data_IF_033383534234
#
_entry.id   IF_033383534234
#
_cell.length_a   1.000
_cell.length_b   1.000
_cell.length_c   1.000
_cell.angle_alpha   90.00
_cell.angle_beta   90.00
_cell.angle_gamma   90.00
#
_symmetry.space_group_name_H-M   'P 1'
#
loop_
_entity.id
_entity.type
_entity.pdbx_description
1 polymer ?
#
# COMPACT_ATOMS: atom_id res chain seq x y z
N UNK A 1 -27.61 26.15 7.56
CA UNK A 1 -26.15 25.53 7.77
C UNK A 1 -25.95 24.26 8.65
N UNK A 2 -26.62 24.03 9.49
CA UNK A 2 -26.55 23.11 10.45
C UNK A 2 -26.80 21.64 9.53
N UNK A 3 -27.85 21.97 8.68
CA UNK A 3 -28.83 20.85 8.34
C UNK A 3 -28.35 20.38 7.43
N UNK A 4 -27.00 21.70 6.25
CA UNK A 4 -26.26 21.07 5.59
C UNK A 4 -24.92 20.27 6.22
N UNK A 5 -24.46 20.68 6.67
CA UNK A 5 -23.35 20.08 7.53
C UNK A 5 -23.65 19.03 8.10
N UNK A 6 -25.07 18.39 8.51
CA UNK A 6 -25.44 17.07 8.82
C UNK A 6 -25.10 15.84 7.59
N UNK A 7 -26.18 16.47 6.70
CA UNK A 7 -25.92 15.59 5.64
C UNK A 7 -24.39 15.10 4.54
N UNK A 8 -23.93 16.27 4.59
CA UNK A 8 -22.51 15.86 4.39
C UNK A 8 -22.10 14.75 5.28
N UNK A 9 -21.74 14.87 6.37
CA UNK A 9 -21.51 14.04 7.45
C UNK A 9 -22.19 12.54 7.61
N UNK A 10 -23.08 12.51 7.24
CA UNK A 10 -23.74 11.38 7.03
C UNK A 10 -23.78 10.40 6.01
N UNK A 11 -22.95 11.13 4.62
CA UNK A 11 -22.91 10.46 3.29
C UNK A 11 -21.45 10.20 3.47
N UNK A 12 -20.95 10.93 3.88
CA UNK A 12 -19.01 10.39 4.96
C UNK A 12 -19.55 9.40 4.94
N UNK A 13 -19.92 9.42 6.36
CA UNK A 13 -19.95 8.41 6.90
C UNK A 13 -20.45 6.99 6.29
N UNK A 14 -21.34 7.24 5.63
CA UNK A 14 -22.37 5.85 4.77
C UNK A 14 -20.85 5.54 3.59
N UNK A 15 -20.71 6.80 3.05
CA UNK A 15 -18.93 6.14 2.33
C UNK A 15 -18.25 5.07 2.89
N UNK A 16 -17.50 5.87 4.10
CA UNK A 16 -16.81 4.85 4.93
C UNK A 16 -16.74 3.65 4.80
N UNK A 17 -18.25 3.90 5.58
CA UNK A 17 -18.70 2.52 6.16
C UNK A 17 -19.10 1.38 4.92
N UNK A 18 -19.46 1.59 3.87
CA UNK A 18 -18.82 1.19 2.49
C UNK A 18 -17.43 0.51 2.45
N UNK A 19 -16.75 1.57 2.63
CA UNK A 19 -15.11 1.25 2.33
C UNK A 19 -15.06 0.21 3.42
N UNK A 20 -15.35 -0.10 4.57
CA UNK A 20 -14.94 -1.04 5.73
C UNK A 20 -15.74 -2.28 5.31
N UNK A 21 -16.45 -2.17 4.62
CA UNK A 21 -17.65 -3.43 4.31
C UNK A 21 -18.67 -3.61 5.32
N UNK A 22 -19.05 -2.35 5.94
CA UNK A 22 -20.22 -3.05 6.86
C UNK A 22 -21.62 -2.33 5.95
N UNK A 23 -21.92 -2.78 5.10
CA UNK A 23 -23.39 -2.85 4.66
C UNK A 23 -24.28 -2.12 5.54
N UNK A 24 -24.60 -2.85 6.53
CA UNK A 24 -26.01 -2.56 7.40
C UNK A 24 -25.39 -0.74 7.97
N UNK A 25 -24.01 -0.22 8.72
CA UNK A 25 -23.67 0.93 9.23
C UNK A 25 -24.01 1.90 7.72
N UNK A 26 -23.70 1.94 6.62
CA UNK A 26 -23.67 2.44 5.27
C UNK A 26 -25.47 2.78 5.37
N UNK A 27 -26.37 1.60 5.08
CA UNK A 27 -27.48 1.63 4.76
C UNK A 27 -28.26 2.39 5.65
N UNK A 28 -27.74 2.74 6.76
CA UNK A 28 -28.80 3.28 8.56
C UNK A 28 -27.55 5.20 7.96
N UNK A 29 -26.72 5.15 7.68
CA UNK A 29 -26.15 6.80 7.75
C UNK A 29 -26.39 7.20 6.45
N UNK A 30 -27.25 6.34 5.34
CA UNK A 30 -27.98 6.66 3.69
C UNK A 30 -29.48 6.88 3.81
N UNK A 31 -29.99 6.35 4.82
CA UNK A 31 -31.42 6.42 5.23
C UNK A 31 -31.73 7.36 5.70
N UNK A 32 -30.54 8.13 6.88
CA UNK A 32 -30.84 9.47 7.77
C UNK A 32 -30.47 10.53 6.56
N UNK A 33 -29.70 10.29 5.86
CA UNK A 33 -29.08 11.23 4.87
C UNK A 33 -31.09 11.56 4.29
N UNK A 34 -31.37 10.35 3.45
CA UNK A 34 -32.67 10.42 2.46
C UNK A 34 -33.90 11.11 3.32
N UNK A 35 -34.25 10.80 4.50
CA UNK A 35 -34.91 11.70 5.20
C UNK A 35 -34.44 13.23 5.47
N UNK A 36 -33.36 13.31 5.05
CA UNK A 36 -33.18 15.40 5.48
C UNK A 36 -33.13 15.64 4.01
N UNK A 37 -32.73 14.94 2.88
CA UNK A 37 -32.92 15.58 1.45
C UNK A 37 -33.12 14.32 0.28
N UNK A 38 -34.33 14.59 0.16
CA UNK A 38 -34.72 13.11 -0.39
C UNK A 38 -34.52 13.72 -2.23
N UNK A 39 -34.17 14.57 -2.29
CA UNK A 39 -34.43 14.80 -4.52
C UNK A 39 -32.52 14.65 -4.29
N UNK A 40 -31.47 13.96 -3.16
CA UNK A 40 -30.25 13.47 -3.92
C UNK A 40 -29.94 12.63 -4.72
N UNK A 41 -29.71 12.03 -5.52
CA UNK A 41 -29.70 10.91 -6.18
C UNK A 41 -28.15 10.09 -5.85
N UNK A 42 -27.20 11.04 -5.08
CA UNK A 42 -26.23 10.23 -4.98
C UNK A 42 -26.61 9.17 -3.32
N UNK A 43 -27.05 9.98 -2.54
CA UNK A 43 -27.96 9.42 -1.12
C UNK A 43 -28.65 8.14 -1.57
N UNK A 44 -29.84 8.08 -2.88
CA UNK A 44 -30.23 6.74 -3.25
C UNK A 44 -29.11 5.87 -3.93
N UNK A 45 -28.36 6.48 -4.38
CA UNK A 45 -27.34 5.45 -5.22
C UNK A 45 -26.57 4.85 -4.08
N UNK A 46 -26.15 5.26 -2.53
CA UNK A 46 -25.64 4.87 -1.98
C UNK A 46 -26.47 3.87 -0.68
N UNK A 47 -27.80 4.05 -1.01
CA UNK A 47 -28.76 3.27 -0.33
C UNK A 47 -29.24 1.84 -1.16
N UNK A 48 -28.87 1.86 -2.60
CA UNK A 48 -29.02 0.70 -3.55
C UNK A 48 -27.63 -0.16 -3.41
N UNK A 49 -26.54 0.77 -2.90
CA UNK A 49 -25.16 0.26 -2.90
C UNK A 49 -24.98 -0.77 -1.64
N UNK A 50 -25.54 -0.05 -0.30
CA UNK A 50 -25.37 -0.80 0.64
C UNK A 50 -26.47 -1.91 0.88
N UNK A 51 -27.89 -1.77 0.13
CA UNK A 51 -28.74 -2.74 0.08
C UNK A 51 -28.63 -4.09 -0.56
N UNK A 52 -27.38 -3.54 -1.38
CA UNK A 52 -27.10 -5.05 -2.57
C UNK A 52 -26.07 -5.77 -1.61
N UNK A 53 -25.26 -5.52 -0.39
CA UNK A 53 -24.61 -6.22 0.14
C UNK A 53 -25.46 -7.05 1.55
N UNK A 54 -26.51 -6.41 1.65
CA UNK A 54 -27.72 -7.22 2.77
C UNK A 54 -28.41 -7.91 2.22
N UNK A 55 -28.56 -8.24 0.67
CA UNK A 55 -29.49 -9.30 -0.15
C UNK A 55 -30.65 -8.42 -0.34
N UNK A 56 -31.26 -7.12 -0.02
CA UNK A 56 -32.54 -6.30 -0.02
C UNK A 56 -32.91 -5.73 -1.48
N UNK A 57 -32.78 -6.89 -2.67
CA UNK A 57 -32.78 -6.60 -3.95
C UNK A 57 -34.00 -5.79 -3.97
N UNK A 58 -35.46 -5.55 -3.32
CA UNK A 58 -35.99 -4.66 -3.81
C UNK A 58 -35.82 -3.37 -3.25
N UNK A 59 -35.60 -3.42 -2.44
CA UNK A 59 -34.47 -1.65 -1.87
C UNK A 59 -33.37 -0.99 -2.55
N UNK A 60 -32.53 -2.07 -3.32
CA UNK A 60 -31.49 -1.86 -4.58
C UNK A 60 -32.23 -1.35 -5.72
N UNK A 61 -33.68 -1.82 -6.63
CA UNK A 61 -33.95 -1.42 -7.54
C UNK A 61 -35.17 -0.30 -7.34
N UNK A 62 -35.57 -0.08 -5.98
CA UNK A 62 -36.50 1.15 -5.58
C UNK A 62 -35.60 2.58 -5.72
N UNK A 63 -34.38 2.35 -5.04
CA UNK A 63 -33.37 3.30 -5.07
C UNK A 63 -32.63 3.36 -6.25
N UNK A 64 -32.80 2.65 -7.14
CA UNK A 64 -31.81 3.23 -8.42
C UNK A 64 -32.82 3.08 -9.34
N UNK A 65 -34.20 3.30 -9.18
CA UNK A 65 -35.55 3.55 -9.92
C UNK A 65 -35.10 5.45 -9.93
N UNK A 66 -35.53 5.42 -8.44
CA UNK A 66 -35.41 6.86 -7.77
C UNK A 66 -34.35 7.74 -7.94
N UNK A 67 -33.20 7.12 -8.35
CA UNK A 67 -31.96 7.77 -9.24
C UNK A 67 -31.93 8.15 -10.59
N UNK A 68 -32.61 7.13 -11.41
CA UNK A 68 -33.18 7.69 -12.41
C UNK A 68 -33.84 8.48 -12.55
N UNK A 69 -35.22 8.53 -11.74
CA UNK A 69 -36.18 9.72 -12.04
C UNK A 69 -35.87 11.08 -11.64
N UNK A 70 -34.64 11.49 -10.76
CA UNK A 70 -33.73 12.55 -10.60
C UNK A 70 -33.20 12.63 -11.45
N UNK A 71 -32.17 11.92 -12.11
CA UNK A 71 -31.83 12.17 -13.14
C UNK A 71 -31.99 11.80 -14.96
N UNK A 72 -33.15 12.00 -15.27
CA UNK A 72 -34.12 11.62 -16.66
C UNK A 72 -32.57 12.21 -17.59
N UNK A 73 -31.68 13.08 -18.14
CA UNK A 73 -30.95 13.84 -18.79
C UNK A 73 -29.36 12.57 -18.72
N UNK A 74 -29.39 11.51 -17.87
CA UNK A 74 -28.26 11.02 -17.92
C UNK A 74 -27.47 11.43 -16.45
N UNK A 75 -26.64 10.69 -15.97
CA UNK A 75 -25.97 11.03 -14.87
C UNK A 75 -24.62 9.66 -14.18
N UNK A 76 -23.47 10.31 -13.84
CA UNK A 76 -22.77 9.04 -13.34
C UNK A 76 -23.90 8.58 -12.63
N UNK A 77 -24.52 8.86 -11.57
CA UNK A 77 -24.93 8.01 -10.41
C UNK A 77 -26.47 7.34 -11.18
N UNK A 78 -27.07 7.86 -12.05
CA UNK A 78 -27.48 6.72 -13.03
C UNK A 78 -26.99 5.79 -13.87
N UNK A 79 -25.81 6.03 -14.30
CA UNK A 79 -25.00 4.91 -15.04
C UNK A 79 -24.73 3.69 -13.74
N UNK A 80 -24.49 3.95 -12.65
CA UNK A 80 -24.03 2.85 -11.82
C UNK A 80 -25.48 2.31 -11.28
N UNK A 81 -26.47 3.30 -11.27
CA UNK A 81 -27.52 2.90 -10.76
C UNK A 81 -28.57 1.63 -11.85
N UNK A 82 -27.64 1.89 -13.33
CA UNK A 82 -28.19 0.96 -14.19
C UNK A 82 -27.43 -0.13 -14.61
N UNK A 83 -26.32 0.01 -14.13
CA UNK A 83 -25.55 -1.49 -14.04
C UNK A 83 -25.78 -2.24 -12.72
N UNK A 84 -26.14 -1.36 -11.46
CA UNK A 84 -26.53 -2.12 -10.81
C UNK A 84 -28.23 -3.20 -10.77
N UNK A 85 -29.15 -2.50 -11.65
CA UNK A 85 -30.55 -2.72 -12.44
C UNK A 85 -29.97 -4.02 -13.40
N UNK A 86 -29.20 -4.06 -14.06
CA UNK A 86 -28.28 -4.81 -15.14
C UNK A 86 -27.92 -6.21 -14.28
N UNK A 87 -27.26 -5.97 -13.02
CA UNK A 87 -26.42 -7.12 -12.62
C UNK A 87 -27.56 -7.53 -11.82
N UNK A 88 -28.83 -7.46 -11.56
CA UNK A 88 -29.69 -7.72 -10.58
C UNK A 88 -30.63 -8.56 -11.86
N UNK A 89 -30.90 -8.51 -12.71
CA UNK A 89 -31.56 -8.88 -14.11
C UNK A 89 -30.20 -10.12 -14.34
N UNK A 90 -29.27 -10.48 -14.21
CA UNK A 90 -28.36 -11.62 -14.87
C UNK A 90 -27.56 -10.54 -15.99
N UNK A 91 -27.89 -9.84 -16.70
CA UNK A 91 -27.13 -9.62 -17.31
C UNK A 91 -25.32 -9.05 -17.47
N UNK A 92 -24.79 -9.39 -16.93
CA UNK A 92 -23.39 -9.30 -16.25
C UNK A 92 -22.28 -8.74 -17.44
N UNK A 93 -22.81 -9.10 -18.58
CA UNK A 93 -21.59 -8.29 -19.71
C UNK A 93 -22.20 -6.91 -19.57
N UNK A 94 -23.57 -6.47 -19.97
CA UNK A 94 -24.25 -4.66 -19.48
C UNK A 94 -23.42 -4.39 -18.54
N UNK A 95 -24.11 -5.11 -17.17
CA UNK A 95 -23.73 -3.96 -16.15
C UNK A 95 -22.33 -3.58 -16.03
N UNK A 96 -21.31 -5.10 -16.92
CA UNK A 96 -19.74 -4.55 -16.64
C UNK A 96 -19.70 -3.09 -18.06
N UNK A 97 -19.84 -2.94 -18.81
CA UNK A 97 -19.73 -1.85 -19.60
C UNK A 97 -20.42 -0.54 -19.20
N UNK A 98 -21.34 -1.25 -18.40
CA UNK A 98 -22.08 0.27 -17.83
C UNK A 98 -21.41 0.75 -16.60
N UNK A 99 -20.71 -0.05 -15.87
CA UNK A 99 -19.88 0.28 -14.88
C UNK A 99 -18.26 0.87 -15.60
N UNK A 100 -17.70 0.09 -16.47
CA UNK A 100 -16.67 0.89 -17.54
C UNK A 100 -16.89 2.03 -18.18
N UNK A 101 -17.94 2.32 -18.04
CA UNK A 101 -18.49 3.75 -18.59
C UNK A 101 -18.50 4.29 -17.68
N UNK A 102 -18.66 4.27 -16.52
CA UNK A 102 -18.86 5.30 -15.05
C UNK A 102 -17.41 5.42 -15.03
N UNK A 103 -16.49 4.49 -14.87
CA UNK A 103 -15.39 4.50 -13.97
C UNK A 103 -14.38 5.49 -15.55
N UNK A 104 -14.41 5.31 -16.67
CA UNK A 104 -14.11 6.47 -17.85
C UNK A 104 -14.54 7.68 -17.81
N UNK A 105 -15.56 7.87 -17.15
CA UNK A 105 -15.87 9.35 -16.61
C UNK A 105 -15.70 9.77 -15.67
N UNK A 106 -15.93 9.03 -14.24
CA UNK A 106 -14.73 8.94 -13.17
C UNK A 106 -14.20 8.18 -12.33
N UNK A 107 -12.87 8.34 -12.95
CA UNK A 107 -12.04 6.95 -12.09
C UNK A 107 -11.63 6.85 -10.84
N UNK A 108 -12.14 7.81 -9.95
CA UNK A 108 -12.10 8.00 -8.63
C UNK A 108 -13.02 6.95 -7.41
N UNK A 109 -14.05 6.39 -8.74
CA UNK A 109 -15.24 6.12 -7.37
C UNK A 109 -15.09 4.74 -7.54
N UNK A 110 -14.23 4.22 -5.90
CA UNK A 110 -13.90 3.11 -5.41
C UNK A 110 -14.67 2.62 -5.39
N UNK A 111 -16.01 2.06 -5.46
CA UNK A 111 -17.10 1.43 -5.01
C UNK A 111 -17.36 1.08 -6.94
N UNK A 112 -17.11 1.52 -7.60
CA UNK A 112 -17.28 1.34 -9.10
C UNK A 112 -16.33 0.13 -9.38
N UNK A 113 -15.23 0.64 -9.53
CA UNK A 113 -14.20 -0.61 -9.03
C UNK A 113 -14.13 -1.66 -8.54
N UNK A 114 -15.11 -1.54 -7.34
CA UNK A 114 -15.32 -2.56 -6.28
C UNK A 114 -16.64 -3.59 -7.41
N UNK A 115 -17.52 -3.34 -7.63
CA UNK A 115 -18.49 -3.65 -8.87
C UNK A 115 -18.14 -4.33 -9.58
N UNK A 116 -17.05 -3.78 -10.48
CA UNK A 116 -16.24 -4.41 -12.07
C UNK A 116 -15.64 -5.62 -11.25
N UNK A 117 -14.86 -5.36 -10.41
CA UNK A 117 -14.32 -6.48 -9.16
C UNK A 117 -15.18 -7.52 -9.51
N UNK A 118 -16.39 -7.30 -8.88
CA UNK A 118 -17.53 -8.60 -8.61
C UNK A 118 -17.95 -9.37 -9.93
N UNK A 119 -18.21 -8.35 -11.13
CA UNK A 119 -18.70 -8.76 -11.92
C UNK A 119 -17.64 -9.51 -13.21
N UNK A 120 -16.56 -9.42 -12.98
CA UNK A 120 -15.42 -9.68 -13.24
C UNK A 120 -15.17 -11.24 -13.10
N UNK A 121 -15.66 -11.18 -11.39
CA UNK A 121 -15.32 -12.83 -11.04
C UNK A 121 -16.22 -13.56 -11.49
N UNK A 122 -17.69 -13.06 -11.55
CA UNK A 122 -19.13 -13.77 -11.77
C UNK A 122 -18.79 -14.33 -13.44
N UNK A 123 -18.17 -13.43 -14.57
CA UNK A 123 -17.55 -13.42 -15.91
C UNK A 123 -16.89 -14.29 -15.77
N UNK A 124 -16.22 -14.97 -15.50
CA UNK A 124 -14.61 -16.17 -14.86
C UNK A 124 -13.34 -15.26 -15.05
N UNK A 125 -13.22 -13.93 -15.33
CA UNK A 125 -11.83 -13.00 -15.59
C UNK A 125 -11.50 -13.05 -14.13
N UNK A 126 -10.77 -13.59 -13.88
CA UNK A 126 -10.10 -13.62 -12.57
C UNK A 126 -9.00 -12.64 -12.21
N UNK A 127 -7.81 -12.81 -13.15
CA UNK A 127 -6.77 -11.92 -13.06
C UNK A 127 -7.50 -10.18 -12.90
N UNK A 128 -8.49 -9.99 -13.88
CA UNK A 128 -9.01 -8.35 -14.35
C UNK A 128 -9.82 -8.05 -13.03
N UNK A 129 -10.20 -9.39 -12.69
CA UNK A 129 -11.51 -8.74 -11.07
C UNK A 129 -9.99 -8.48 -9.99
N UNK A 130 -8.97 -9.77 -9.95
CA UNK A 130 -8.17 -8.76 -8.41
C UNK A 130 -7.53 -7.46 -8.68
N UNK A 131 -7.08 -7.22 -10.33
CA UNK A 131 -6.61 -5.62 -11.05
C UNK A 131 -7.83 -4.56 -10.22
N UNK A 132 -8.66 -4.28 -10.84
CA UNK A 132 -9.82 -4.02 -9.88
C UNK A 132 -10.14 -3.89 -8.85
N UNK A 133 -10.13 -4.89 -7.92
CA UNK A 133 -10.29 -5.20 -6.37
C UNK A 133 -9.19 -4.46 -5.70
N UNK A 134 -7.70 -4.19 -6.43
CA UNK A 134 -6.48 -3.66 -5.94
C UNK A 134 -7.05 -2.39 -5.77
N UNK A 135 -7.60 -1.77 -7.04
CA UNK A 135 -7.71 -0.26 -7.21
C UNK A 135 -8.99 0.28 -6.43
N UNK A 136 -10.17 -0.43 -5.98
CA UNK A 136 -10.91 0.01 -4.93
C UNK A 136 -10.44 -0.23 -3.93
N UNK A 137 -9.56 -1.00 -3.79
CA UNK A 137 -8.88 -0.62 -2.41
C UNK A 137 -8.30 0.50 -1.74
N UNK A 138 -7.34 0.61 -3.45
CA UNK A 138 -5.98 1.78 -3.11
C UNK A 138 -6.74 2.96 -3.04
N UNK A 139 -8.17 3.67 -3.74
CA UNK A 139 -9.35 4.59 -3.92
C UNK A 139 -10.01 4.75 -1.92
N UNK A 140 -10.35 3.60 -2.11
CA UNK A 140 -10.83 3.66 -0.32
C UNK A 140 -9.40 4.00 1.02
N UNK A 141 -8.66 4.03 0.89
CA UNK A 141 -7.63 4.16 1.72
C UNK A 141 -7.25 2.63 2.07
N UNK A 142 -7.56 1.71 1.63
CA UNK A 142 -7.30 0.26 2.76
C UNK A 142 -8.53 -0.50 2.36
N UNK A 143 -10.17 0.53 1.96
CA UNK A 143 -11.04 -0.04 2.33
C UNK A 143 -11.36 -1.74 1.39
N UNK A 144 -12.23 -2.53 2.35
CA UNK A 144 -12.53 -3.99 2.05
C UNK A 144 -13.92 -3.88 1.23
N UNK A 145 -14.48 -4.25 0.69
CA UNK A 145 -15.77 -4.10 -0.26
C UNK A 145 -16.26 -5.48 -0.52
N UNK A 146 -15.56 -6.35 0.44
CA UNK A 146 -16.39 -7.74 0.22
C UNK A 146 -17.47 -8.56 1.05
N UNK A 147 -18.22 -7.99 1.92
CA UNK A 147 -19.43 -7.71 2.58
C UNK A 147 -20.03 -7.11 1.56
N UNK A 148 -20.06 -5.89 0.55
CA UNK A 148 -20.80 -5.17 -0.16
C UNK A 148 -21.56 -5.62 -1.30
N UNK A 149 -21.32 -7.25 -1.85
CA UNK A 149 -21.61 -8.08 -2.30
C UNK A 149 -21.84 -9.49 -2.18
N UNK A 150 -23.05 -10.12 -2.86
CA UNK A 150 -22.86 -11.18 -3.00
C UNK A 150 -21.62 -12.55 -2.84
N UNK A 151 -22.01 -13.37 -2.46
CA UNK A 151 -20.75 -13.77 -2.37
C UNK A 151 -21.02 -14.60 -3.60
N UNK A 152 -19.96 -14.86 -4.77
CA UNK A 152 -20.07 -15.42 -6.31
C UNK A 152 -18.74 -16.88 -5.88
N UNK A 153 -19.48 -18.02 -5.68
CA UNK A 153 -19.19 -19.54 -5.38
C UNK A 153 -17.79 -19.11 -5.93
N UNK A 154 -16.76 -19.76 -5.13
CA UNK A 154 -15.52 -19.73 -6.29
C UNK A 154 -15.41 -21.04 -7.11
N UNK A 155 -15.23 -20.30 -8.80
CA UNK A 155 -15.30 -21.80 -9.33
C UNK A 155 -13.57 -22.46 -8.74
N UNK A 156 -13.74 -23.43 -8.78
CA UNK A 156 -12.71 -24.69 -8.04
C UNK A 156 -11.48 -23.86 -9.19
N UNK A 157 -10.08 -23.38 -8.94
CA UNK A 157 -9.14 -23.42 -9.78
C UNK A 157 -8.73 -24.90 -10.89
N UNK A 158 -9.02 -24.39 -11.84
CA UNK A 158 -8.84 -25.69 -12.69
C UNK A 158 -7.50 -26.80 -12.38
N UNK A 159 -7.42 -28.07 -12.28
CA UNK A 159 -6.60 -28.71 -11.74
C UNK A 159 -5.63 -28.22 -12.67
N UNK A 160 -4.58 -28.72 -12.46
CA UNK A 160 -3.61 -28.23 -13.53
C UNK A 160 -3.95 -29.79 -14.26
N UNK A 161 -4.61 -29.74 -15.54
CA UNK A 161 -4.96 -30.37 -16.72
C UNK A 161 -3.20 -31.01 -16.52
N UNK A 162 -3.58 -32.66 -16.63
CA UNK A 162 -2.55 -33.70 -16.98
C UNK A 162 -2.06 -33.08 -17.99
N UNK A 163 -0.74 -33.17 -18.84
CA UNK A 163 -0.95 -32.99 -20.12
C UNK A 163 -0.94 -34.18 -20.71
N UNK A 164 -1.73 -34.46 -21.51
CA UNK A 164 -2.64 -35.42 -22.44
C UNK A 164 -1.46 -35.72 -23.60
N UNK A 165 -0.65 -36.11 -24.08
CA UNK A 165 0.43 -36.34 -25.21
C UNK A 165 -0.07 -35.12 -26.23
N UNK A 166 0.07 -34.71 -26.87
CA UNK A 166 0.05 -34.07 -28.10
C UNK A 166 0.14 -35.20 -29.36
N UNK A 167 -0.92 -35.06 -30.33
CA UNK A 167 -0.85 -36.08 -31.17
C UNK A 167 0.15 -34.97 -32.63
N UNK A 168 1.06 -36.21 -33.06
CA UNK A 168 1.61 -35.72 -34.30
C UNK A 168 0.64 -34.76 -35.15
N UNK A 169 2.11 -33.71 -35.62
CA UNK A 169 1.03 -32.98 -36.85
C UNK A 169 1.37 -34.00 -38.27
N UNK A 170 0.80 -34.04 -39.23
CA UNK A 170 1.05 -34.18 -40.51
C UNK A 170 0.68 -33.10 -41.52
N UNK A 171 1.52 -32.42 -41.99
CA UNK A 171 1.33 -30.68 -43.18
C UNK A 171 -0.08 -31.02 -44.21
N UNK A 172 -1.00 -30.46 -44.42
CA UNK A 172 -1.37 -29.95 -45.50
C UNK A 172 -2.36 -28.83 -45.80
N UNK A 173 -1.20 -28.41 -46.59
CA UNK A 173 -1.09 -27.09 -47.53
C UNK A 173 -2.62 -26.79 -47.75
N UNK A 174 -3.37 -25.67 -47.58
CA UNK A 174 -4.61 -24.92 -48.14
C UNK A 174 -3.96 -23.75 -48.03
N UNK A 175 -4.05 -22.70 -48.89
CA UNK A 175 -4.56 -21.40 -48.96
C UNK A 175 -5.38 -20.80 -48.57
N UNK A 176 -5.21 -19.33 -47.76
CA UNK A 176 -6.49 -17.99 -48.24
C UNK A 176 -5.95 -17.17 -47.23
N UNK A 177 -6.54 -15.68 -47.75
CA UNK A 177 -5.80 -14.66 -47.47
C UNK A 177 -6.64 -14.49 -46.02
N UNK A 178 -5.94 -13.55 -45.08
CA UNK A 178 -6.33 -12.83 -44.08
C UNK A 178 -4.78 -12.19 -43.65
N UNK A 179 -4.70 -11.16 -43.69
CA UNK A 179 -3.34 -10.01 -43.38
C UNK A 179 -3.33 -10.01 -42.10
N UNK A 180 -3.32 -11.26 -41.14
CA UNK A 180 -3.07 -11.53 -39.76
C UNK A 180 -2.39 -9.79 -39.19
N UNK A 181 -2.11 -8.91 -38.85
CA UNK A 181 -1.55 -7.82 -38.41
C UNK A 181 -0.87 -8.78 -37.38
N UNK A 182 0.91 -8.52 -37.45
CA UNK A 182 1.78 -9.06 -36.93
C UNK A 182 1.88 -8.52 -35.53
N UNK A 183 1.28 -9.07 -34.27
CA UNK A 183 1.49 -8.94 -32.88
C UNK A 183 2.61 -9.36 -32.39
N UNK A 184 3.11 -7.41 -32.00
CA UNK A 184 4.63 -7.97 -31.72
C UNK A 184 4.97 -9.18 -30.49
N UNK A 185 6.19 -9.78 -31.11
CA UNK A 185 6.40 -10.63 -30.11
C UNK A 185 7.04 -10.25 -28.83
N UNK A 186 6.69 -9.88 -28.05
CA UNK A 186 6.91 -9.50 -26.78
C UNK A 186 8.08 -10.37 -25.86
N UNK A 187 9.09 -10.69 -26.08
CA UNK A 187 10.12 -11.76 -25.49
C UNK A 187 9.36 -12.34 -24.20
N UNK A 188 9.02 -13.06 -23.92
CA UNK A 188 8.14 -14.00 -22.86
C UNK A 188 9.68 -13.84 -22.00
N UNK A 189 9.31 -12.91 -20.62
CA UNK A 189 10.38 -13.34 -19.60
C UNK A 189 10.12 -14.88 -19.40
N UNK A 190 11.55 -15.36 -19.20
CA UNK A 190 12.29 -16.96 -19.13
C UNK A 190 11.17 -17.33 -17.95
N UNK A 191 11.26 -18.63 -17.24
CA UNK A 191 10.55 -19.52 -16.53
C UNK A 191 11.27 -19.17 -15.44
N UNK A 192 12.44 -19.08 -15.07
CA UNK A 192 13.52 -18.29 -14.44
C UNK A 192 13.08 -16.45 -13.83
N UNK A 193 13.00 -15.79 -15.05
CA UNK A 193 12.76 -14.42 -14.62
C UNK A 193 11.44 -14.46 -13.75
N UNK A 194 10.02 -15.28 -14.54
CA UNK A 194 8.91 -15.48 -14.05
C UNK A 194 8.89 -15.71 -12.68
N UNK A 195 9.53 -16.92 -11.87
CA UNK A 195 10.66 -17.37 -10.71
C UNK A 195 11.02 -16.37 -9.67
N UNK A 196 11.43 -15.32 -10.49
CA UNK A 196 12.54 -14.32 -9.92
C UNK A 196 11.10 -13.16 -9.65
N UNK A 197 10.23 -13.21 -10.21
CA UNK A 197 9.75 -11.41 -10.30
C UNK A 197 8.25 -12.06 -9.49
N UNK A 198 8.37 -13.40 -9.26
CA UNK A 198 7.56 -13.76 -8.56
C UNK A 198 8.04 -14.36 -7.06
N UNK A 199 9.10 -14.32 -6.82
CA UNK A 199 10.23 -14.27 -5.73
C UNK A 199 10.00 -12.58 -5.26
N UNK A 200 10.80 -11.82 -5.76
CA UNK A 200 10.47 -10.65 -5.44
C UNK A 200 9.28 -9.91 -5.20
N UNK A 201 7.87 -10.75 -5.72
CA UNK A 201 6.47 -10.01 -5.13
C UNK A 201 6.34 -11.14 -4.10
N UNK A 202 6.34 -11.95 -3.42
CA UNK A 202 6.06 -12.59 -2.50
C UNK A 202 7.02 -12.17 -1.80
N UNK A 203 8.58 -11.51 -1.50
CA UNK A 203 9.09 -11.07 -0.50
C UNK A 203 8.73 -9.51 -0.20
N UNK A 204 7.77 -9.15 -0.88
CA UNK A 204 7.17 -7.68 -0.64
C UNK A 204 6.11 -7.51 -0.78
N UNK A 205 5.33 -8.83 0.23
CA UNK A 205 4.05 -9.05 0.95
C UNK A 205 3.84 -8.89 2.36
N UNK A 206 5.36 -9.12 3.22
CA UNK A 206 5.32 -9.10 4.82
C UNK A 206 6.18 -7.81 4.77
N UNK A 207 5.59 -6.37 4.66
CA UNK A 207 6.34 -5.17 5.70
C UNK A 207 6.53 -5.36 6.83
N UNK A 208 7.95 -4.96 6.79
CA UNK A 208 8.52 -5.05 8.35
C UNK A 208 9.21 -6.50 8.67
N UNK A 209 9.43 -7.40 8.02
CA UNK A 209 10.27 -8.92 7.88
C UNK A 209 11.57 -8.48 8.36
N UNK A 210 12.31 -7.49 7.92
CA UNK A 210 13.67 -7.26 7.94
C UNK A 210 13.88 -6.29 9.10
N UNK A 211 12.83 -5.34 9.32
CA UNK A 211 13.21 -4.55 10.46
C UNK A 211 12.64 -5.18 12.18
N UNK A 212 11.75 -6.22 12.04
CA UNK A 212 11.52 -7.51 12.92
C UNK A 212 12.63 -7.71 13.53
N UNK A 213 13.32 -8.69 12.37
CA UNK A 213 14.84 -9.27 12.56
C UNK A 213 15.64 -8.39 13.14
N UNK A 214 16.05 -7.00 12.35
CA UNK A 214 16.98 -5.96 13.15
C UNK A 214 16.50 -6.09 14.38
N UNK A 215 15.06 -5.56 15.07
CA UNK A 215 14.55 -5.54 16.59
C UNK A 215 15.02 -6.54 17.38
N UNK A 216 14.64 -7.88 16.61
CA UNK A 216 15.07 -8.66 17.59
C UNK A 216 16.76 -8.89 17.73
N UNK A 217 17.75 -9.20 16.49
CA UNK A 217 18.83 -8.89 16.62
C UNK A 217 19.56 -7.95 18.08
N UNK A 218 19.01 -6.44 17.38
CA UNK A 218 19.17 -5.33 18.50
C UNK A 218 19.20 -5.69 20.39
N UNK A 219 17.71 -6.42 20.13
CA UNK A 219 17.35 -6.51 21.32
C UNK A 219 18.39 -7.68 22.31
N UNK A 220 18.57 -8.75 21.66
CA UNK A 220 19.50 -9.81 22.03
C UNK A 220 21.17 -9.37 21.91
N UNK A 221 22.13 -8.71 20.94
CA UNK A 221 22.92 -7.92 20.94
C UNK A 221 22.76 -7.21 22.39
N UNK A 222 21.64 -6.13 22.49
CA UNK A 222 21.82 -5.34 23.83
C UNK A 222 21.84 -6.06 25.30
N UNK A 223 20.95 -7.10 24.91
CA UNK A 223 21.04 -8.22 26.49
C UNK A 223 22.23 -8.75 26.70
N UNK A 224 22.93 -9.30 25.58
CA UNK A 224 24.11 -10.03 25.39
C UNK A 224 25.18 -8.83 25.77
N UNK A 225 25.24 -8.19 26.02
CA UNK A 225 26.32 -6.59 26.27
C UNK A 225 26.01 -6.35 27.77
N UNK A 226 24.88 -5.88 27.68
CA UNK A 226 24.43 -5.49 29.29
C UNK A 226 25.01 -6.62 30.44
N UNK A 227 24.20 -8.16 30.28
CA UNK A 227 24.56 -9.15 31.18
C UNK A 227 25.92 -9.40 30.86
N UNK A 228 26.98 -9.04 30.18
CA UNK A 228 28.69 -8.74 29.85
C UNK A 228 28.75 -10.15 29.58
N UNK A 229 28.21 -11.09 28.74
CA UNK A 229 28.51 -12.44 27.93
C UNK A 229 29.30 -12.00 26.75
N UNK A 230 28.65 -10.45 26.15
CA UNK A 230 29.44 -9.89 24.59
C UNK A 230 29.92 -8.55 25.88
N UNK A 231 31.56 -8.99 25.02
CA UNK A 231 32.97 -7.78 25.41
C UNK A 231 33.23 -7.66 23.78
N UNK A 232 32.88 -6.23 23.81
CA UNK A 232 33.09 -5.37 22.41
C UNK A 232 34.87 -5.23 22.32
N UNK A 233 35.59 -5.61 21.73
CA UNK A 233 36.80 -5.22 21.22
C UNK A 233 36.83 -4.53 20.17
N UNK A 234 37.44 -2.86 20.42
CA UNK A 234 37.42 -2.51 19.12
C UNK A 234 38.95 -2.21 18.64
N UNK A 235 39.53 -2.82 18.74
CA UNK A 235 41.05 -3.28 18.18
C UNK A 235 40.80 -4.40 17.10
N UNK A 236 39.19 -4.71 16.57
CA UNK A 236 38.89 -5.39 15.83
C UNK A 236 38.31 -5.10 14.79
N UNK A 237 38.07 -4.58 13.51
CA UNK A 237 37.54 -3.86 12.69
C UNK A 237 35.66 -4.65 12.27
N UNK A 238 35.95 -5.66 13.20
CA UNK A 238 34.86 -7.00 12.61
C UNK A 238 33.69 -6.32 13.67
N UNK A 239 34.18 -5.78 15.02
CA UNK A 239 33.33 -5.55 15.64
C UNK A 239 32.55 -4.30 15.74
N UNK A 240 32.60 -3.34 14.85
CA UNK A 240 31.33 -2.42 14.35
C UNK A 240 30.51 -2.46 13.64
N UNK A 241 30.77 -4.06 13.07
CA UNK A 241 29.45 -4.15 12.37
C UNK A 241 28.20 -5.33 13.37
N UNK A 242 29.06 -5.47 14.50
CA UNK A 242 27.73 -5.65 15.68
C UNK A 242 27.71 -4.39 16.50
N UNK A 243 28.07 -3.52 17.07
CA UNK A 243 27.91 -2.46 17.16
C UNK A 243 26.86 -1.62 16.95
N UNK A 244 26.82 -1.61 15.58
CA UNK A 244 25.63 -0.68 14.91
C UNK A 244 24.00 -1.80 15.44
N UNK A 245 24.29 -2.86 16.22
CA UNK A 245 22.67 -3.22 16.55
C UNK A 245 22.46 -2.79 18.12
N UNK A 246 23.68 -2.24 19.08
CA UNK A 246 23.87 -2.26 20.24
C UNK A 246 23.53 -0.70 20.34
N UNK A 247 22.64 -0.69 21.37
CA UNK A 247 22.19 0.79 22.22
C UNK A 247 23.40 0.61 23.77
N UNK A 248 23.56 2.20 23.84
CA UNK A 248 24.40 2.18 25.09
C UNK A 248 23.60 2.54 26.24
N UNK A 249 22.53 2.47 26.35
CA UNK A 249 21.54 2.78 27.32
C UNK A 249 19.58 1.77 27.41
N UNK A 250 18.74 1.14 27.96
CA UNK A 250 17.65 0.90 28.06
C UNK A 250 16.79 1.70 27.73
N UNK A 251 16.59 2.96 27.44
CA UNK A 251 16.02 4.01 27.22
C UNK A 251 16.63 4.50 25.71
N UNK A 252 17.54 4.45 25.05
CA UNK A 252 18.02 4.82 23.84
C UNK A 252 17.63 3.46 23.31
N UNK A 253 17.63 2.25 23.79
CA UNK A 253 16.86 1.01 23.04
C UNK A 253 15.51 1.34 22.77
N UNK A 254 14.80 1.80 23.65
CA UNK A 254 13.31 1.98 23.65
C UNK A 254 13.55 2.79 22.82
N UNK A 255 13.56 3.87 22.70
CA UNK A 255 13.53 4.86 21.31
C UNK A 255 13.81 4.67 20.23
N UNK A 256 14.99 3.56 19.85
CA UNK A 256 15.10 3.02 18.72
C UNK A 256 14.44 2.26 17.96
N UNK A 257 14.23 1.28 19.09
CA UNK A 257 13.21 -0.14 18.77
C UNK A 257 11.24 0.98 18.21
N UNK A 258 11.25 1.35 19.01
CA UNK A 258 10.19 2.38 18.88
C UNK A 258 10.27 2.99 17.40
N UNK A 259 11.44 3.78 17.01
CA UNK A 259 11.85 4.23 15.91
C UNK A 259 11.85 3.50 14.57
N UNK A 260 12.33 2.27 14.79
CA UNK A 260 12.29 1.40 13.64
C UNK A 260 10.94 0.62 13.88
N UNK A 261 10.36 0.38 14.10
CA UNK A 261 9.11 -0.28 14.10
C UNK A 261 8.28 0.58 13.44
N UNK A 262 7.86 2.39 13.41
CA UNK A 262 7.15 2.54 12.67
C UNK A 262 7.91 3.57 11.39
N UNK A 263 9.36 3.98 11.48
CA UNK A 263 9.88 4.27 10.45
C UNK A 263 10.94 3.16 9.10
N UNK A 264 10.96 2.72 10.23
CA UNK A 264 11.73 1.47 9.73
C UNK A 264 10.94 0.69 8.87
N UNK A 265 9.45 0.31 9.32
CA UNK A 265 8.61 -0.60 8.24
C UNK A 265 8.35 0.53 7.28
N UNK A 266 8.62 1.43 7.57
CA UNK A 266 8.10 2.04 6.07
C UNK A 266 9.02 2.42 4.96
N UNK A 267 10.43 2.85 5.52
CA UNK A 267 11.72 2.65 4.81
C UNK A 267 11.70 1.17 4.10
N UNK A 268 11.72 0.07 4.71
CA UNK A 268 11.30 -1.24 3.89
C UNK A 268 10.33 -1.63 3.20
N UNK A 269 9.55 -0.79 3.17
CA UNK A 269 8.03 -1.17 2.36
C UNK A 269 8.51 0.11 0.76
N UNK A 270 9.19 1.16 1.23
CA UNK A 270 9.39 2.32 0.10
C UNK A 270 10.56 1.29 -0.59
N UNK A 271 11.89 1.27 -0.30
CA UNK A 271 13.25 0.91 -0.66
C UNK A 271 13.33 -0.56 -1.01
N UNK A 272 12.24 -1.57 -0.11
CA UNK A 272 12.77 -2.87 -0.21
C UNK A 272 13.85 -3.74 0.49
N UNK A 273 13.54 -4.81 1.14
CA UNK A 273 14.24 -5.11 2.12
C UNK A 273 15.85 -5.58 1.93
N UNK A 274 16.31 -5.28 0.68
CA UNK A 274 17.77 -4.96 -0.01
C UNK A 274 18.34 -4.14 0.78
N UNK A 275 17.76 -2.88 0.03
CA UNK A 275 18.83 -1.77 -0.28
C UNK A 275 17.94 -0.97 1.39
N UNK A 276 17.22 -1.31 2.21
CA UNK A 276 16.68 -1.31 3.67
C UNK A 276 17.90 -1.81 4.74
N UNK A 277 18.56 -2.83 4.40
CA UNK A 277 19.40 -3.34 4.70
C UNK A 277 20.69 -2.96 4.85
N UNK A 278 20.84 -2.27 3.39
CA UNK A 278 22.19 -1.70 3.03
C UNK A 278 22.57 -0.02 3.20
N UNK A 279 20.54 0.42 3.89
CA UNK A 279 20.83 1.85 4.51
C UNK A 279 21.12 1.75 5.81
N UNK A 280 20.87 0.60 6.45
CA UNK A 280 20.83 0.30 8.01
C UNK A 280 22.33 0.24 8.21
N UNK A 281 22.97 -0.75 7.61
CA UNK A 281 24.18 -0.67 7.69
C UNK A 281 25.04 0.11 7.45
N UNK A 282 25.26 0.43 6.54
CA UNK A 282 26.20 1.37 5.75
C UNK A 282 26.32 3.06 6.40
N UNK A 283 24.74 3.21 7.03
CA UNK A 283 24.75 4.87 7.35
C UNK A 283 24.67 4.48 9.05
N UNK A 284 24.94 3.40 9.83
CA UNK A 284 25.13 2.74 10.83
C UNK A 284 26.75 2.86 11.16
N UNK A 285 27.82 2.29 10.23
CA UNK A 285 29.07 2.01 10.04
C UNK A 285 29.42 3.77 9.67
N UNK A 286 28.68 4.43 8.84
CA UNK A 286 29.35 6.04 8.48
C UNK A 286 29.35 6.47 10.10
N UNK A 287 28.37 6.31 10.79
CA UNK A 287 28.03 7.49 11.45
C UNK A 287 28.70 7.25 13.26
N UNK A 288 29.18 5.47 13.27
CA UNK A 288 30.53 4.80 13.85
C UNK A 288 31.65 5.49 13.55
N UNK A 289 32.26 5.42 12.21
CA UNK A 289 33.34 5.88 12.05
C UNK A 289 33.92 7.25 12.03
N UNK A 290 32.78 8.43 11.85
CA UNK A 290 33.17 10.03 11.72
C UNK A 290 33.01 9.94 13.06
N UNK A 291 32.20 9.54 13.86
CA UNK A 291 32.41 10.04 15.47
C UNK A 291 33.71 9.44 16.00
N UNK A 292 34.04 8.18 15.93
CA UNK A 292 35.41 7.72 16.51
C UNK A 292 36.34 8.33 15.96
N UNK A 293 36.83 9.46 14.61
CA UNK A 293 37.38 9.98 14.22
C UNK A 293 37.25 11.84 15.00
N UNK A 294 36.38 12.27 14.84
CA UNK A 294 36.19 13.79 15.74
C UNK A 294 36.48 13.24 17.15
N UNK A 295 35.56 12.57 17.93
CA UNK A 295 35.68 12.49 19.54
C UNK A 295 36.59 11.39 20.05
N UNK A 296 36.63 10.34 19.30
CA UNK A 296 37.49 9.33 19.54
C UNK A 296 36.94 8.41 20.62
N UNK A 297 35.33 8.12 20.57
CA UNK A 297 34.83 7.92 21.53
C UNK A 297 33.43 6.57 20.81
N UNK A 298 32.83 6.29 20.97
CA UNK A 298 32.10 5.36 20.17
C UNK A 298 30.81 5.27 21.21
N UNK A 299 30.05 5.91 20.27
CA UNK A 299 28.71 6.36 20.66
C UNK A 299 27.54 5.22 20.68
N UNK A 300 26.02 5.23 20.68
CA UNK A 300 24.98 4.09 19.92
C UNK A 300 25.34 3.74 18.57
N UNK A 301 25.90 2.82 18.40
CA UNK A 301 25.62 2.40 16.95
C UNK A 301 24.51 2.18 16.50
N UNK A 302 23.34 1.62 17.07
CA UNK A 302 22.16 1.47 16.83
C UNK A 302 21.40 2.82 16.19
N UNK A 303 21.91 4.00 17.28
CA UNK A 303 21.07 5.53 16.98
C UNK A 303 21.28 5.61 16.09
N UNK A 304 22.85 5.74 15.24
CA UNK A 304 23.32 6.32 14.53
C UNK A 304 23.04 5.94 12.77
N UNK A 305 22.36 4.33 13.33
CA UNK A 305 21.50 3.65 12.13
C UNK A 305 20.44 4.03 12.26
N UNK A 306 19.65 4.15 13.15
CA UNK A 306 18.13 5.08 12.94
C UNK A 306 18.32 6.02 12.44
N UNK A 307 19.04 6.58 12.91
CA UNK A 307 19.23 8.47 12.04
C UNK A 307 19.73 8.26 10.63
N UNK A 308 19.93 7.39 10.19
CA UNK A 308 20.40 7.04 8.99
C UNK A 308 19.34 6.66 8.22
N UNK A 309 18.62 5.94 8.73
CA UNK A 309 17.02 4.96 8.00
C UNK A 309 16.34 6.56 7.91
N UNK A 310 16.40 7.36 9.30
CA UNK A 310 15.48 8.94 9.03
C UNK A 310 16.00 9.84 7.75
N UNK A 311 17.25 9.82 7.32
CA UNK A 311 17.85 10.51 6.73
C UNK A 311 17.75 9.95 5.40
N UNK A 312 17.22 8.47 5.14
CA UNK A 312 17.22 8.06 3.61
C UNK A 312 15.58 8.05 3.40
N UNK A 313 14.73 8.03 4.58
CA UNK A 313 13.05 8.47 4.28
C UNK A 313 13.19 10.24 4.04
N UNK A 314 13.68 11.08 4.50
CA UNK A 314 13.83 12.19 3.95
C UNK A 314 14.45 12.59 2.63
N UNK A 315 15.56 11.69 2.52
CA UNK A 315 16.02 11.95 1.04
C UNK A 315 14.97 11.33 0.27
N UNK A 316 14.34 9.92 0.48
CA UNK A 316 12.87 9.37 -0.43
C UNK A 316 11.55 10.58 -0.99
N UNK A 317 11.54 11.38 0.33
CA UNK A 317 10.49 12.62 -0.41
C UNK A 317 11.17 14.00 -0.95
N UNK A 318 12.09 14.50 -0.51
CA UNK A 318 13.14 15.30 -1.59
C UNK A 318 12.80 14.99 -2.61
N UNK A 319 13.52 13.80 -2.98
CA UNK A 319 13.30 13.34 -4.74
C UNK A 319 11.71 13.29 -5.31
N UNK A 320 10.86 12.52 -4.42
CA UNK A 320 9.62 12.64 -4.91
C UNK A 320 8.67 13.65 -4.91
N UNK A 321 8.97 14.54 -4.02
CA UNK A 321 8.29 15.82 -3.50
C UNK A 321 7.09 16.69 -5.04
N UNK A 322 7.58 16.15 -6.28
CA UNK A 322 6.86 17.09 -7.25
C UNK A 322 5.83 15.66 -7.42
N UNK A 323 5.82 14.60 -7.55
CA UNK A 323 5.13 13.26 -7.45
C UNK A 323 4.13 13.28 -6.61
N UNK A 324 4.45 13.31 -5.26
CA UNK A 324 3.79 13.26 -4.16
C UNK A 324 2.37 14.09 -3.87
N UNK A 325 2.62 15.18 -4.55
CA UNK A 325 1.42 16.09 -4.01
C UNK A 325 1.06 16.62 -2.70
N UNK A 326 -0.31 16.82 -2.59
CA UNK A 326 -0.17 17.58 -0.62
C UNK A 326 -0.77 16.32 -0.09
N UNK A 327 -0.29 14.67 -0.48
CA UNK A 327 -0.51 14.05 0.63
C UNK A 327 1.13 13.76 0.88
N UNK A 328 1.69 14.20 0.12
CA UNK A 328 3.29 14.14 0.12
C UNK A 328 3.98 14.62 1.34
N UNK A 329 2.84 16.34 1.22
CA UNK A 329 3.31 17.16 2.39
C UNK A 329 3.04 16.48 3.53
N UNK A 330 1.30 16.34 4.04
CA UNK A 330 1.10 15.17 5.39
C UNK A 330 2.16 14.03 5.55
N UNK A 331 2.20 13.51 4.85
CA UNK A 331 3.19 12.36 5.53
C UNK A 331 4.97 12.83 5.37
N UNK A 332 5.23 13.99 5.15
CA UNK A 332 6.91 14.80 4.97
C UNK A 332 6.41 15.33 6.95
N UNK A 333 5.67 15.98 6.93
CA UNK A 333 5.04 16.58 8.38
C UNK A 333 5.06 15.80 9.16
N UNK A 334 4.16 14.99 8.86
CA UNK A 334 4.40 13.81 10.18
C UNK A 334 5.80 12.91 10.15
N UNK A 335 6.59 12.66 9.13
CA UNK A 335 8.14 12.52 9.02
C UNK A 335 9.02 13.17 10.23
N UNK A 336 8.60 14.65 9.70
CA UNK A 336 9.26 15.65 10.50
C UNK A 336 9.35 15.95 11.61
N UNK A 337 7.81 15.95 12.26
CA UNK A 337 7.53 15.57 13.71
C UNK A 337 8.18 14.42 14.59
N UNK A 338 7.79 13.14 13.89
CA UNK A 338 9.30 11.80 14.53
C UNK A 338 10.16 11.92 14.82
N UNK A 339 11.11 12.55 13.13
CA UNK A 339 12.22 13.22 13.45
C UNK A 339 12.68 13.99 14.45
N UNK A 340 12.36 14.73 14.42
CA UNK A 340 12.49 16.36 15.58
C UNK A 340 12.02 15.68 16.83
N UNK A 341 10.73 15.04 16.74
CA UNK A 341 10.59 13.95 18.55
C UNK A 341 12.18 12.91 18.67
N UNK A 342 12.41 12.34 17.84
CA UNK A 342 13.32 10.92 18.02
C UNK A 342 14.38 11.92 18.70
N UNK A 343 15.24 13.18 17.62
CA UNK A 343 15.96 13.55 18.08
C UNK A 343 16.24 14.68 19.67
N UNK A 344 15.27 14.70 19.52
CA UNK A 344 14.81 15.54 21.05
C UNK A 344 15.02 14.81 22.53
N UNK A 345 14.19 13.65 22.19
CA UNK A 345 13.96 12.41 23.06
C UNK A 345 15.59 11.73 23.23
N UNK A 346 16.88 11.66 22.15
CA UNK A 346 17.78 11.24 22.24
C UNK A 346 18.60 12.49 22.78
N UNK A 347 18.19 13.47 22.69
CA UNK A 347 19.36 14.56 23.24
C UNK A 347 18.84 14.64 25.15
N UNK A 348 17.43 14.26 25.26
CA UNK A 348 16.88 14.47 26.53
C UNK A 348 17.30 13.48 27.21
N UNK A 349 17.30 12.30 27.31
CA UNK A 349 17.57 11.30 27.57
C UNK A 349 19.03 10.57 27.34
N UNK A 350 19.51 11.44 26.58
CA UNK A 350 20.93 10.70 26.63
C UNK A 350 21.94 11.78 27.77
N UNK A 351 21.76 10.19 28.47
CA UNK A 351 23.30 10.31 29.92
C UNK A 351 24.08 11.01 29.00
N UNK A 352 24.46 12.28 28.65
CA UNK A 352 25.94 13.14 28.08
C UNK A 352 26.04 13.03 26.63
N UNK A 353 25.23 12.42 25.74
CA UNK A 353 25.66 12.14 24.22
C UNK A 353 24.86 13.16 23.19
N UNK A 354 25.46 14.92 23.98
CA UNK A 354 25.51 16.12 23.15
C UNK A 354 26.84 15.76 23.02
N UNK A 355 27.54 15.24 22.95
CA UNK A 355 28.79 14.79 22.52
C UNK A 355 29.25 14.10 21.00
N UNK A 356 28.02 13.67 20.73
CA UNK A 356 28.50 12.56 19.46
C UNK A 356 27.63 13.06 18.16
N UNK A 357 27.37 14.46 17.81
CA UNK A 357 27.01 15.27 16.90
C UNK A 357 27.07 14.97 15.92
N UNK A 358 28.39 14.71 15.41
CA UNK A 358 29.30 14.37 14.39
C UNK A 358 28.55 13.01 13.66
N UNK A 359 28.48 12.23 14.22
CA UNK A 359 28.32 10.50 13.97
C UNK A 359 26.74 10.51 13.59
N UNK A 360 25.90 11.61 14.00
CA UNK A 360 24.38 11.58 14.00
C UNK A 360 24.35 12.80 12.49
N UNK A 361 24.85 13.60 12.51
CA UNK A 361 24.61 14.40 11.64
C UNK A 361 24.95 13.52 10.03
N UNK A 362 26.29 13.13 10.12
CA UNK A 362 27.11 12.17 8.91
C UNK A 362 26.28 10.91 9.01
N UNK A 363 25.45 10.05 9.56
CA UNK A 363 24.46 9.05 9.39
C UNK A 363 23.33 9.58 8.18
N UNK A 364 22.92 10.63 9.20
CA UNK A 364 21.54 11.06 8.58
C UNK A 364 21.95 11.80 6.69
N UNK A 365 22.79 12.21 6.40
CA UNK A 365 23.95 12.58 5.32
C UNK A 365 23.76 11.48 4.58
N UNK A 366 24.89 10.49 5.34
CA UNK A 366 24.51 8.94 4.83
C UNK A 366 23.61 8.46 4.23
N UNK A 367 22.64 7.88 5.23
CA UNK A 367 21.22 7.75 4.70
C UNK A 367 20.49 8.17 3.78
N UNK A 368 20.67 9.39 3.22
CA UNK A 368 20.01 10.26 2.55
C UNK A 368 20.68 9.89 1.11
N UNK A 369 22.24 10.06 1.04
CA UNK A 369 22.91 10.01 -0.20
C UNK A 369 22.41 8.48 -0.47
N UNK A 370 22.99 7.60 0.43
CA UNK A 370 22.58 6.34 0.02
C UNK A 370 21.14 5.75 -0.57
N UNK A 371 20.41 6.37 0.17
CA UNK A 371 18.68 6.44 -0.44
C UNK A 371 18.54 7.24 -1.80
N UNK A 372 19.27 8.37 -2.35
CA UNK A 372 19.37 9.05 -3.47
C UNK A 372 19.75 7.84 -4.70
N UNK A 373 20.97 7.26 -4.24
CA UNK A 373 21.73 6.27 -4.92
C UNK A 373 20.60 5.33 -5.65
N UNK A 374 20.42 4.79 -3.95
CA UNK A 374 19.72 3.49 -4.15
C UNK A 374 17.82 3.69 -4.75
N UNK A 375 17.40 4.62 -4.83
CA UNK A 375 15.94 5.18 -5.25
C UNK A 375 15.90 4.60 -6.06
N UNK A 376 14.74 3.67 -6.16
CA UNK A 376 13.93 2.85 -7.57
C UNK A 376 13.44 3.61 -8.77
N UNK A 377 14.47 3.59 -9.48
CA UNK A 377 14.43 4.08 -10.50
C UNK A 377 12.93 3.70 -11.07
N UNK A 378 11.58 4.41 -11.21
CA UNK A 378 10.65 4.62 -11.65
C UNK A 378 11.07 4.94 -13.18
N UNK A 379 10.70 3.48 -13.79
CA UNK A 379 10.77 3.92 -15.16
C UNK A 379 9.42 5.08 -14.96
N UNK A 380 9.84 6.17 -15.77
CA UNK A 380 8.77 6.85 -16.62
C UNK A 380 8.21 6.16 -17.65
N UNK A 381 7.21 5.73 -17.92
CA UNK A 381 6.55 5.27 -18.90
C UNK A 381 5.16 5.02 -18.62
N UNK A 382 4.37 5.87 -18.91
CA UNK A 382 2.90 5.86 -18.69
C UNK A 382 2.57 7.34 -18.80
N UNK A 383 2.71 7.79 -20.21
CA UNK A 383 1.65 9.12 -20.54
C UNK A 383 1.25 8.36 -21.86
#
# INVERSE_FOLDING_TARGET
MEAQMDIQTYLEQGKQALAQGSPREAAIAYAHSAQLESDNPMIHLGLAEANLGLGSYGVVQMACRRVQELQPAGGQESGLAQALLDLLDRRFERALQGVDAVISEDPGIAYAHALRSHLLRITGQTYDANLARARAARLSYGGRFEHCFPNVEPLTPPEPAKQLAQPTVLPTNTANGASRESIPTWSRPNGMQRRMIRARFMMSQMPGLVTNIIVALSIIAFLAFYLGVLKINITNPLWYLGLIFIAVSPFQLIINLFSLFFVGRAVEGLFGKWRYIVIYLASGLIGLLVDQYFLGGLGSGMTYAVFGIFGALGGFYFINRKSLGGFGQGAFQQWLLFAGLNIVLNIAFAQGQLTHVYGLIASIVGGLIIAVLLAPRQRRNLF
#
